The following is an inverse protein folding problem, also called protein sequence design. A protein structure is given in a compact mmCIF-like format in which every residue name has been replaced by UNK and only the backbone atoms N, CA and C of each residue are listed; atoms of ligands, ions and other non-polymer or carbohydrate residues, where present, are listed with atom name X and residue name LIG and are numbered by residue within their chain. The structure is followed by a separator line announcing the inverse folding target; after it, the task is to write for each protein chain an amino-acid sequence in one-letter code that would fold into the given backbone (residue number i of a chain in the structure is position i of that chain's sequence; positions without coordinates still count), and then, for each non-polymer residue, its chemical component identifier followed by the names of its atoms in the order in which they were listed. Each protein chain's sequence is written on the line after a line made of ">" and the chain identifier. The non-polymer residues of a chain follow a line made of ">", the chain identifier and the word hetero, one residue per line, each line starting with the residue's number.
data_IF_043404104201
#
_entry.id   IF_043404104201
#
_cell.length_a   1.000
_cell.length_b   1.000
_cell.length_c   1.000
_cell.angle_alpha   90.00
_cell.angle_beta   90.00
_cell.angle_gamma   90.00
#
_symmetry.space_group_name_H-M   'P 1'
#
loop_
_entity.id
_entity.type
_entity.pdbx_description
1 polymer ?
#
# COMPACT_ATOMS: atom_id res chain seq x y z
N UNK A 1 -26.00 -28.02 -14.70
CA UNK A 1 -25.12 -26.87 -14.97
C UNK A 1 -24.16 -25.98 -13.94
N UNK A 2 -23.26 -26.12 -15.01
CA UNK A 2 -22.02 -26.09 -15.02
C UNK A 2 -21.70 -24.38 -14.10
N UNK A 3 -21.61 -24.20 -13.03
CA UNK A 3 -20.75 -22.91 -12.24
C UNK A 3 -19.61 -22.55 -12.74
N UNK A 4 -19.23 -21.78 -13.31
CA UNK A 4 -18.09 -21.11 -13.67
C UNK A 4 -16.48 -20.78 -12.75
N UNK A 5 -15.90 -21.89 -12.84
CA UNK A 5 -14.91 -21.90 -11.71
C UNK A 5 -14.35 -20.43 -11.43
N UNK A 6 -14.38 -19.58 -10.19
CA UNK A 6 -13.66 -18.50 -10.33
C UNK A 6 -12.43 -19.08 -10.57
N UNK A 7 -11.91 -18.59 -11.36
CA UNK A 7 -10.02 -18.59 -11.25
C UNK A 7 -9.89 -17.54 -10.47
N UNK A 8 -10.11 -17.43 -9.14
CA UNK A 8 -9.38 -16.61 -8.15
C UNK A 8 -7.75 -17.01 -8.29
N UNK A 9 -6.80 -16.64 -9.30
CA UNK A 9 -5.75 -17.34 -9.27
C UNK A 9 -4.59 -16.28 -9.68
N UNK A 10 -5.06 -15.14 -10.17
CA UNK A 10 -4.05 -13.99 -10.55
C UNK A 10 -4.36 -12.79 -9.68
N UNK A 11 -3.50 -12.54 -8.03
CA UNK A 11 -3.00 -11.35 -8.36
C UNK A 11 -2.53 -11.18 -6.53
N UNK A 12 -2.10 -12.20 -6.07
CA UNK A 12 -1.43 -11.82 -4.31
C UNK A 12 -0.60 -12.88 -4.15
N UNK A 13 0.86 -12.16 -5.19
CA UNK A 13 2.47 -12.72 -4.95
C UNK A 13 2.69 -11.53 -5.17
N UNK A 14 2.78 -10.46 -4.28
CA UNK A 14 3.56 -9.53 -3.75
C UNK A 14 5.04 -9.96 -3.36
N UNK A 15 5.76 -9.87 -4.25
CA UNK A 15 7.06 -9.88 -3.82
C UNK A 15 7.59 -8.94 -3.35
N UNK A 16 7.84 -9.14 -2.00
CA UNK A 16 8.38 -8.39 -0.98
C UNK A 16 9.67 -7.88 -1.21
N UNK A 17 10.53 -6.91 -1.75
CA UNK A 17 11.60 -6.35 -1.45
C UNK A 17 12.26 -6.62 -0.32
N UNK A 18 12.79 -7.39 0.04
CA UNK A 18 13.38 -7.80 1.28
C UNK A 18 15.10 -7.21 1.45
N UNK A 19 15.24 -6.25 1.86
CA UNK A 19 16.59 -5.21 2.57
C UNK A 19 16.28 -4.08 2.29
N UNK A 20 16.45 -3.39 3.19
CA UNK A 20 16.20 -1.44 3.11
C UNK A 20 17.98 -1.48 3.54
N UNK A 21 18.57 -0.61 2.55
CA UNK A 21 19.95 -0.71 2.70
C UNK A 21 20.82 -0.49 4.38
N UNK A 22 21.80 -0.91 4.52
CA UNK A 22 21.83 -1.20 5.86
C UNK A 22 22.51 0.47 6.45
N UNK A 23 22.63 1.63 6.24
CA UNK A 23 22.53 2.97 6.22
C UNK A 23 21.22 2.95 6.52
N UNK A 24 20.33 2.97 6.03
CA UNK A 24 18.54 3.54 6.81
C UNK A 24 18.03 2.76 7.41
N UNK A 25 18.64 1.17 8.11
CA UNK A 25 18.46 0.42 8.97
C UNK A 25 18.96 1.08 10.30
N UNK A 26 20.45 1.43 9.65
CA UNK A 26 20.72 2.00 11.33
C UNK A 26 20.11 3.62 12.04
N UNK A 27 19.76 4.35 10.89
CA UNK A 27 19.19 5.85 11.23
C UNK A 27 17.79 4.93 11.80
N UNK A 28 16.82 4.26 11.00
CA UNK A 28 15.62 3.98 11.62
C UNK A 28 15.42 3.54 13.23
N UNK A 29 16.59 2.39 13.07
CA UNK A 29 16.96 1.81 15.08
C UNK A 29 17.17 3.07 16.01
N UNK A 30 17.32 4.69 15.61
CA UNK A 30 18.17 5.34 16.05
C UNK A 30 16.95 6.27 16.71
N UNK A 31 15.97 5.92 16.17
CA UNK A 31 14.61 6.99 15.81
C UNK A 31 13.50 6.71 16.63
N UNK A 32 13.20 4.50 15.88
CA UNK A 32 12.45 3.91 16.50
C UNK A 32 12.44 3.30 17.66
N UNK A 33 11.58 3.31 19.13
CA UNK A 33 11.76 2.85 19.53
C UNK A 33 11.51 1.24 19.76
N UNK A 34 11.89 0.44 20.60
CA UNK A 34 12.56 -0.72 20.63
C UNK A 34 11.03 -1.82 20.36
N UNK A 35 10.52 -1.00 20.96
CA UNK A 35 8.97 -1.99 21.04
C UNK A 35 8.51 -1.81 19.56
N UNK A 36 8.55 -1.13 18.46
CA UNK A 36 8.67 -1.73 16.99
C UNK A 36 9.69 -1.87 16.04
N UNK A 37 10.78 -2.49 16.88
CA UNK A 37 11.99 -2.81 16.08
C UNK A 37 11.58 -4.34 15.40
N UNK A 38 10.31 -5.18 15.33
CA UNK A 38 9.66 -5.88 14.54
C UNK A 38 8.67 -5.51 13.19
N UNK A 39 9.01 -4.25 13.33
CA UNK A 39 8.25 -3.66 12.27
C UNK A 39 9.35 -2.24 11.51
N UNK A 40 10.51 -2.98 11.54
CA UNK A 40 11.54 -2.02 10.92
C UNK A 40 11.76 -1.89 9.41
N UNK A 41 10.70 -3.05 8.81
CA UNK A 41 10.75 -2.83 7.60
C UNK A 41 9.47 -2.38 6.72
N UNK A 42 9.11 -1.19 7.56
CA UNK A 42 7.70 -0.71 7.30
C UNK A 42 7.95 1.70 7.06
N UNK A 43 9.36 1.29 7.93
CA UNK A 43 9.99 2.63 7.90
C UNK A 43 10.96 3.19 6.94
N UNK A 44 11.49 2.44 6.14
CA UNK A 44 12.10 2.62 4.91
C UNK A 44 11.00 3.96 3.76
N UNK A 45 12.18 4.91 3.27
CA UNK A 45 11.25 5.94 2.60
C UNK A 45 10.35 5.24 1.53
N UNK A 46 11.14 4.72 1.08
CA UNK A 46 10.59 3.78 -0.52
C UNK A 46 9.36 3.29 -0.38
N UNK A 47 9.45 2.30 1.16
CA UNK A 47 8.19 1.74 1.15
C UNK A 47 7.27 2.56 1.36
N UNK A 48 7.23 3.40 2.29
CA UNK A 48 6.47 3.98 2.60
C UNK A 48 5.13 5.25 1.74
N UNK A 49 6.31 5.33 0.59
CA UNK A 49 6.15 6.17 -0.84
C UNK A 49 5.04 5.36 -1.49
N UNK A 50 4.95 3.96 -1.51
CA UNK A 50 4.28 3.19 -2.40
C UNK A 50 2.48 3.33 -1.77
N UNK A 51 1.91 3.58 -2.48
CA UNK A 51 0.53 3.40 -1.95
C UNK A 51 -0.11 2.21 -1.23
N UNK A 52 -1.07 2.06 -0.25
CA UNK A 52 -1.53 0.69 -0.21
C UNK A 52 -1.86 -0.18 -1.25
N UNK A 53 -1.97 -1.43 -1.60
CA UNK A 53 -2.66 -2.02 -1.92
C UNK A 53 -4.40 -1.59 -2.63
N UNK A 54 -4.58 -2.16 -3.57
CA UNK A 54 -5.93 -1.75 -4.06
C UNK A 54 -6.80 -2.71 -3.36
N UNK A 55 -7.85 -2.43 -2.62
CA UNK A 55 -8.70 -3.36 -1.80
C UNK A 55 -10.41 -3.39 -2.67
N UNK A 56 -11.19 -4.59 -2.79
CA UNK A 56 -12.32 -4.80 -3.99
C UNK A 56 -12.99 -4.24 -3.08
N UNK A 57 -13.26 -3.41 -1.33
CA UNK A 57 -14.06 -2.58 -0.22
C UNK A 57 -13.57 -1.20 -0.38
N UNK A 58 -12.86 -1.06 -1.51
CA UNK A 58 -12.30 0.75 -1.38
C UNK A 58 -13.61 1.18 -1.74
N UNK A 59 -13.64 2.38 -0.75
CA UNK A 59 -15.13 2.95 -1.12
C UNK A 59 -15.10 3.62 -2.54
N UNK A 60 -15.71 3.17 -3.56
CA UNK A 60 -16.31 3.77 -4.40
C UNK A 60 -17.50 5.62 -4.07
N UNK A 61 -16.97 6.66 -4.59
CA UNK A 61 -17.66 7.88 -4.42
C UNK A 61 -18.41 8.07 -6.13
N UNK A 62 -19.57 7.93 -6.17
CA UNK A 62 -19.80 8.05 -7.47
C UNK A 62 -20.01 9.56 -7.52
N UNK A 63 -19.89 10.16 -8.49
CA UNK A 63 -19.81 11.63 -8.74
C UNK A 63 -21.23 12.24 -9.51
N UNK A 64 -22.40 12.86 -8.77
CA UNK A 64 -23.48 13.12 -9.73
C UNK A 64 -22.41 13.88 -10.85
N UNK A 65 -23.51 14.32 -12.11
CA UNK A 65 -22.82 14.25 -13.29
C UNK A 65 -22.97 15.99 -13.53
N UNK A 66 -23.58 16.65 -12.30
CA UNK A 66 -23.92 18.49 -12.77
C UNK A 66 -23.09 18.95 -10.89
N UNK A 67 -22.37 19.05 -10.67
CA UNK A 67 -21.29 19.30 -10.08
C UNK A 67 -20.33 19.85 -11.24
N UNK A 68 -20.19 21.22 -11.51
CA UNK A 68 -18.98 22.25 -11.76
C UNK A 68 -17.88 22.10 -11.33
N UNK A 69 -17.11 21.58 -12.36
CA UNK A 69 -15.47 21.53 -12.09
C UNK A 69 -14.93 22.38 -10.61
N UNK A 70 -14.77 21.83 -9.14
CA UNK A 70 -14.21 22.67 -8.52
C UNK A 70 -12.81 23.67 -8.89
N UNK A 71 -12.74 24.85 -9.37
CA UNK A 71 -12.15 25.74 -9.46
C UNK A 71 -11.88 26.25 -10.90
N UNK A 72 -12.82 27.13 -11.24
CA UNK A 72 -12.44 27.91 -12.57
C UNK A 72 -11.87 29.01 -11.27
N UNK A 73 -10.13 29.35 -11.83
CA UNK A 73 -9.06 30.17 -11.16
C UNK A 73 -9.66 31.51 -12.21
#
# INVERSE_FOLDING_TARGET
>A
MDLPALSFHASLEEKWDEEGEPEEIQNILKVVPPAYHHYLDVFPSMKAEKPPPHHTCDHLIELEESLPPVGVI
#
